data_IF_723857616912
#
_entry.id   IF_723857616912
#
_cell.length_a   1.000
_cell.length_b   1.000
_cell.length_c   1.000
_cell.angle_alpha   90.00
_cell.angle_beta   90.00
_cell.angle_gamma   90.00
#
_symmetry.space_group_name_H-M   'P 1'
#
loop_
_entity.id
_entity.type
_entity.pdbx_description
1 polymer ?
#
# COMPACT_ATOMS: atom_id res chain seq x y z
N UNK A 1 11.86 3.56 -3.59
CA UNK A 1 10.75 3.11 -4.27
C UNK A 1 11.26 1.90 -4.57
N UNK A 2 9.89 1.00 -4.61
CA UNK A 2 9.96 -0.42 -4.73
C UNK A 2 8.67 -0.26 -5.48
N UNK A 3 8.82 -1.21 -6.29
CA UNK A 3 7.48 -2.01 -6.84
C UNK A 3 7.31 -3.35 -6.70
N UNK A 4 6.27 -3.70 -6.93
CA UNK A 4 5.57 -5.26 -6.56
C UNK A 4 4.61 -5.33 -7.81
N UNK A 5 5.09 -6.39 -8.61
CA UNK A 5 4.41 -6.98 -10.06
C UNK A 5 3.67 -7.92 -9.45
N UNK A 6 2.58 -7.97 -9.59
CA UNK A 6 1.54 -9.40 -9.25
C UNK A 6 0.44 -9.89 -10.24
N UNK A 7 0.39 -10.73 -11.06
CA UNK A 7 -0.29 -10.78 -12.40
C UNK A 7 -0.23 -9.47 -13.14
N UNK A 8 -1.37 -8.69 -13.30
CA UNK A 8 -1.55 -7.82 -14.49
C UNK A 8 -1.38 -6.75 -13.66
N UNK A 9 -1.09 -6.35 -12.31
CA UNK A 9 -1.38 -5.23 -11.47
C UNK A 9 0.25 -4.93 -11.06
N UNK A 10 0.91 -3.57 -11.25
CA UNK A 10 1.89 -3.24 -10.67
C UNK A 10 1.69 -2.03 -9.26
N UNK A 11 1.96 -2.31 -8.34
CA UNK A 11 2.23 -1.76 -7.47
C UNK A 11 3.23 -0.70 -6.88
N UNK A 12 3.03 0.53 -6.67
CA UNK A 12 4.10 1.27 -6.04
C UNK A 12 3.52 1.54 -4.52
N UNK A 13 5.06 0.68 -4.02
CA UNK A 13 4.61 0.75 -2.54
C UNK A 13 4.72 1.67 -1.59
N UNK A 14 5.47 2.89 -2.16
CA UNK A 14 5.62 4.54 -1.52
C UNK A 14 3.77 4.73 -1.79
N UNK A 15 2.83 3.92 -2.13
CA UNK A 15 1.72 4.69 -2.03
C UNK A 15 0.51 3.56 -1.36
N UNK A 16 1.33 2.26 -0.63
CA UNK A 16 0.42 1.25 0.35
C UNK A 16 -0.02 2.12 1.57
N UNK A 17 -0.85 2.47 2.08
CA UNK A 17 -1.24 2.55 3.18
C UNK A 17 -1.06 2.23 4.38
N UNK A 18 -1.60 0.59 4.17
CA UNK A 18 -2.08 -0.51 5.33
C UNK A 18 -2.23 -2.04 4.32
N UNK A 19 -2.28 -3.02 5.11
CA UNK A 19 -2.07 -4.02 4.10
C UNK A 19 -2.96 -5.36 5.27
N UNK A 20 -4.16 -5.95 4.90
CA UNK A 20 -4.83 -6.87 6.02
C UNK A 20 -4.27 -8.17 5.15
N UNK A 21 -4.04 -9.70 5.27
CA UNK A 21 -3.27 -10.20 5.25
C UNK A 21 -3.85 -11.78 5.65
N UNK A 22 -5.01 -11.47 6.50
CA UNK A 22 -5.93 -12.08 7.33
C UNK A 22 -7.31 -12.24 6.92
N UNK A 23 -7.31 -11.46 5.38
CA UNK A 23 -8.83 -11.56 5.36
C UNK A 23 -9.51 -12.36 4.64
N UNK A 24 -10.36 -12.30 4.55
CA UNK A 24 -11.52 -13.61 3.49
C UNK A 24 -12.66 -13.14 2.67
N UNK A 25 -13.10 -12.96 1.66
CA UNK A 25 -13.92 -13.24 0.61
C UNK A 25 -15.45 -13.03 1.08
N UNK A 26 -16.75 -12.65 0.86
CA UNK A 26 -17.68 -13.22 1.38
C UNK A 26 -18.27 -14.24 0.91
N UNK A 27 -17.10 -15.62 0.05
CA UNK A 27 -17.35 -16.89 -0.04
C UNK A 27 -16.79 -17.55 0.93
N UNK A 28 -15.95 -16.73 1.83
CA UNK A 28 -14.63 -17.52 2.97
C UNK A 28 -13.47 -18.00 1.45
N UNK A 29 -13.39 -17.21 0.89
CA UNK A 29 -11.83 -17.61 0.33
C UNK A 29 -10.92 -16.95 1.34
N UNK A 30 -9.71 -17.18 1.41
CA UNK A 30 -8.52 -16.68 1.71
C UNK A 30 -8.15 -15.44 0.59
N UNK A 31 -8.20 -14.19 1.11
CA UNK A 31 -7.47 -12.86 0.73
C UNK A 31 -6.70 -12.17 1.51
N UNK A 32 -5.93 -11.03 0.55
CA UNK A 32 -5.27 -10.27 0.91
C UNK A 32 -5.94 -8.69 0.24
N UNK A 33 -5.89 -8.08 1.13
CA UNK A 33 -6.35 -6.57 1.04
C UNK A 33 -5.60 -5.01 1.19
N UNK A 34 -4.79 -4.81 0.03
CA UNK A 34 -4.09 -3.53 -0.11
C UNK A 34 -4.91 -2.44 -0.16
N UNK A 35 -4.50 -1.17 0.83
CA UNK A 35 -4.92 0.35 0.94
C UNK A 35 -4.09 0.54 0.40
N UNK A 36 -4.42 1.26 -0.96
CA UNK A 36 -3.96 2.16 -1.64
C UNK A 36 -4.00 3.64 -1.58
N UNK A 37 -3.38 4.79 -1.05
CA UNK A 37 -3.53 6.39 -1.15
C UNK A 37 -2.78 7.15 -2.28
N UNK A 38 -3.85 7.28 -3.14
CA UNK A 38 -3.30 8.14 -4.04
C UNK A 38 -3.47 9.58 -4.14
N UNK A 39 -2.31 10.44 -4.64
CA UNK A 39 -2.89 11.64 -4.73
C UNK A 39 -3.98 12.34 -5.19
N UNK A 40 -5.03 12.59 -5.14
CA UNK A 40 -6.23 13.51 -5.82
C UNK A 40 -6.06 14.33 -6.62
N UNK A 41 -4.75 15.02 -6.25
CA UNK A 41 -4.34 16.05 -7.42
C UNK A 41 -2.97 16.13 -7.70
N UNK A 42 -2.66 16.35 -8.91
CA UNK A 42 -1.58 16.58 -9.38
C UNK A 42 -0.49 16.97 -8.41
N UNK A 43 1.04 16.85 -8.44
CA UNK A 43 1.27 17.20 -7.24
C UNK A 43 1.94 18.95 -7.06
N UNK A 44 1.43 19.52 -7.63
CA UNK A 44 1.24 21.13 -7.78
C UNK A 44 0.67 22.13 -6.82
N UNK A 45 -0.39 21.77 -5.89
CA UNK A 45 -1.56 22.55 -5.50
C UNK A 45 -1.46 22.43 -4.11
N UNK A 46 -0.24 22.26 -3.39
CA UNK A 46 -0.23 21.64 -1.95
C UNK A 46 -0.43 23.04 -1.09
N UNK A 47 -0.67 24.37 -1.33
CA UNK A 47 -1.21 25.27 -0.56
C UNK A 47 -2.58 25.60 -0.39
N UNK A 48 -3.28 24.44 -0.79
CA UNK A 48 -4.84 25.39 -0.90
C UNK A 48 -6.01 24.33 0.25
N UNK A 49 -5.54 23.09 0.59
CA UNK A 49 -7.00 22.21 1.41
C UNK A 49 -6.28 21.22 2.08
N UNK A 50 -5.76 21.99 3.89
CA UNK A 50 -6.29 20.84 4.54
C UNK A 50 -7.17 19.84 4.50
N UNK A 51 -7.43 18.80 4.55
CA UNK A 51 -8.11 17.84 4.64
C UNK A 51 -8.77 16.76 3.02
N UNK A 52 -8.59 16.20 2.70
CA UNK A 52 -8.89 15.34 1.67
C UNK A 52 -7.89 14.72 0.68
N UNK A 53 -6.38 14.98 0.52
CA UNK A 53 -5.35 14.83 -0.27
C UNK A 53 -5.49 13.72 -0.75
N UNK A 54 -5.71 12.71 -0.31
CA UNK A 54 -5.61 11.40 -1.04
C UNK A 54 -6.95 10.69 -1.07
N UNK A 55 -7.17 9.67 -2.08
CA UNK A 55 -7.96 9.20 -2.22
C UNK A 55 -7.04 7.51 -1.87
N UNK A 56 -8.25 7.38 -0.71
CA UNK A 56 -7.81 5.67 -0.69
C UNK A 56 -9.20 4.59 -1.23
N UNK A 57 -8.24 3.60 -1.73
CA UNK A 57 -8.72 2.71 -2.39
C UNK A 57 -8.53 1.30 -1.53
N UNK A 58 -9.16 0.13 -1.54
CA UNK A 58 -9.08 -1.23 -1.21
C UNK A 58 -9.08 -1.99 -2.68
N UNK A 59 -7.93 -2.37 -2.72
CA UNK A 59 -7.65 -3.68 -3.01
C UNK A 59 -7.45 -4.80 -2.66
N UNK A 60 -8.56 -6.05 -3.33
CA UNK A 60 -8.59 -7.09 -2.63
C UNK A 60 -8.06 -8.18 -3.81
N UNK A 61 -6.89 -9.21 -2.99
CA UNK A 61 -6.83 -10.37 -3.83
C UNK A 61 -6.89 -11.79 -3.88
N UNK A 62 -7.33 -12.64 -4.59
CA UNK A 62 -7.38 -13.78 -4.00
C UNK A 62 -6.18 -14.78 -4.60
N UNK A 63 -6.08 -16.34 -3.90
CA UNK A 63 -5.87 -17.12 -5.33
C UNK A 63 -4.20 -16.60 -4.71
N UNK A 64 -3.73 -17.20 -5.96
CA UNK A 64 -1.74 -17.21 -6.15
C UNK A 64 -1.60 -15.71 -6.16
N UNK A 65 -2.25 -14.80 -6.05
CA UNK A 65 -2.05 -13.26 -6.01
C UNK A 65 -2.34 -12.78 -4.66
N UNK A 66 -2.72 -13.81 -4.00
CA UNK A 66 -2.91 -13.10 -2.09
C UNK A 66 -1.51 -14.24 -1.68
N UNK A 67 -1.18 -15.17 -2.14
CA UNK A 67 -0.27 -15.99 -1.45
C UNK A 67 1.23 -15.16 -1.45
N UNK A 68 1.55 -14.78 -3.25
CA UNK A 68 2.52 -14.21 -3.14
C UNK A 68 2.43 -12.80 -2.10
N UNK A 69 1.38 -11.89 -2.09
CA UNK A 69 1.44 -10.59 -1.29
C UNK A 69 1.85 -10.91 0.15
N UNK A 70 0.64 -11.90 0.67
CA UNK A 70 1.46 -12.46 1.60
C UNK A 70 3.04 -12.87 2.10
N UNK A 71 3.11 -13.78 1.22
CA UNK A 71 5.09 -14.13 1.72
C UNK A 71 5.82 -12.72 1.52
N UNK A 72 5.35 -11.81 0.52
CA UNK A 72 6.33 -10.18 0.10
C UNK A 72 5.79 -9.88 1.66
N UNK A 73 5.07 -9.75 2.44
CA UNK A 73 4.66 -8.49 3.73
C UNK A 73 4.56 -9.28 4.86
N UNK A 74 4.88 -10.85 4.73
CA UNK A 74 5.43 -11.49 5.81
C UNK A 74 7.15 -11.19 6.06
N UNK A 75 7.67 -11.29 5.49
CA UNK A 75 9.04 -11.29 5.24
C UNK A 75 9.32 -9.35 6.23
N UNK A 76 10.14 -9.37 7.07
CA UNK A 76 10.67 -8.21 7.84
C UNK A 76 11.06 -7.52 6.93
N UNK A 77 12.08 -7.84 5.63
CA UNK A 77 13.18 -6.79 5.22
C UNK A 77 12.38 -6.13 4.19
N UNK A 78 10.80 -6.95 3.53
CA UNK A 78 10.20 -5.83 2.63
C UNK A 78 9.04 -4.91 3.23
N UNK A 79 9.02 -5.38 4.80
CA UNK A 79 8.00 -4.73 5.46
C UNK A 79 8.91 -3.53 6.22
N UNK A 80 10.02 -3.68 5.88
CA UNK A 80 10.81 -1.83 6.07
C UNK A 80 10.57 -1.01 5.36
N UNK A 81 10.70 -1.64 3.39
CA UNK A 81 10.15 -0.36 3.06
C UNK A 81 9.26 0.44 3.10
N UNK A 82 8.05 -0.09 3.96
CA UNK A 82 6.82 0.61 4.15
C UNK A 82 6.63 1.30 5.33
N UNK A 83 7.95 1.37 5.68
CA UNK A 83 8.39 2.17 7.22
C UNK A 83 8.33 3.92 6.61
N UNK A 84 7.41 4.59 7.27
CA UNK A 84 7.97 6.10 7.40
C UNK A 84 9.66 5.87 7.20
N UNK A 85 10.69 6.34 6.60
CA UNK A 85 11.99 6.64 7.10
C UNK A 85 11.66 8.08 7.76
N UNK A 86 11.79 8.02 8.94
CA UNK A 86 11.86 9.01 10.19
C UNK A 86 13.14 9.77 9.70
N UNK A 87 13.18 10.86 8.70
CA UNK A 87 14.18 12.26 8.61
C UNK A 87 13.86 12.43 9.69
N UNK A 88 14.57 12.21 11.01
CA UNK A 88 14.89 13.68 12.20
C UNK A 88 15.53 14.52 11.42
N UNK A 89 14.33 15.92 11.38
CA UNK A 89 14.95 16.94 10.22
C UNK A 89 15.41 17.82 11.60
N UNK A 90 17.08 17.01 11.50
CA UNK A 90 18.12 17.83 12.30
C UNK A 90 18.22 19.44 11.50
N UNK A 91 17.03 20.37 12.95
CA UNK A 91 17.23 21.61 12.66
C UNK A 91 18.62 21.59 13.45
N UNK A 92 19.22 22.17 12.94
CA UNK A 92 20.42 22.98 13.04
C UNK A 92 20.63 24.43 12.92
#
# INVERSE_FOLDING_TARGET
MTFIKIQNVVINTSYVAAINLDSQTSLGEKSVSVLIATPKFPLLQWDAVAQNIYHYEWLEFTGQAATALQDYFSNFNNVIDLLPQYQESGVV
#
